data_IF_754029730007
#
_entry.id   IF_754029730007
#
_cell.length_a   1.000
_cell.length_b   1.000
_cell.length_c   1.000
_cell.angle_alpha   90.00
_cell.angle_beta   90.00
_cell.angle_gamma   90.00
#
_symmetry.space_group_name_H-M   'P 1'
#
loop_
_entity.id
_entity.type
_entity.pdbx_description
1 polymer ?
#
# COMPACT_ATOMS: atom_id res chain seq x y z
N UNK A 1 3.10 16.68 33.79
CA UNK A 1 2.42 15.91 33.13
C UNK A 1 2.80 15.06 32.30
N UNK A 2 3.08 13.50 33.43
CA UNK A 2 3.23 12.64 31.88
C UNK A 2 2.84 12.03 31.11
N UNK A 3 4.04 12.40 29.81
CA UNK A 3 3.34 12.51 28.60
C UNK A 3 4.47 11.43 27.72
N UNK A 4 3.36 10.22 27.12
CA UNK A 4 4.38 9.65 26.31
C UNK A 4 3.76 9.76 24.63
N UNK A 5 4.99 9.75 23.74
CA UNK A 5 5.10 10.21 22.42
C UNK A 5 5.04 8.72 21.15
N UNK A 6 3.73 9.34 20.85
CA UNK A 6 3.43 8.14 19.64
C UNK A 6 3.96 8.87 18.40
N UNK A 7 4.64 7.85 18.09
CA UNK A 7 5.11 8.66 16.23
C UNK A 7 4.35 7.53 15.29
N UNK A 8 4.17 7.80 14.22
CA UNK A 8 3.28 7.16 13.55
C UNK A 8 3.72 7.78 11.97
N UNK A 9 4.08 6.15 11.08
CA UNK A 9 4.03 6.29 9.64
C UNK A 9 2.94 5.50 8.91
N UNK A 10 2.61 6.06 8.00
CA UNK A 10 1.87 5.34 6.83
C UNK A 10 1.98 5.71 5.62
N UNK A 11 1.34 4.12 4.84
CA UNK A 11 1.66 3.89 2.88
C UNK A 11 3.05 4.65 3.21
N UNK A 12 4.29 3.60 3.48
CA UNK A 12 5.52 4.14 3.52
C UNK A 12 5.90 3.69 1.96
N UNK A 13 5.18 2.43 1.81
CA UNK A 13 5.02 1.84 0.40
C UNK A 13 6.80 1.77 -0.35
N UNK A 14 7.88 1.10 0.57
CA UNK A 14 9.25 1.00 0.08
C UNK A 14 9.81 1.69 -0.12
N UNK A 15 9.25 3.14 0.17
CA UNK A 15 9.91 4.70 -0.32
C UNK A 15 11.34 4.73 0.37
N UNK A 16 11.92 3.68 0.54
CA UNK A 16 13.58 3.89 1.83
C UNK A 16 14.16 5.14 0.75
N UNK A 17 14.80 5.09 -0.22
CA UNK A 17 15.41 6.06 -0.93
C UNK A 17 15.04 7.58 -0.71
N UNK A 18 13.77 7.85 -1.18
CA UNK A 18 13.31 8.95 -0.84
C UNK A 18 12.89 9.31 0.23
N UNK A 19 12.63 7.98 0.89
CA UNK A 19 12.03 8.45 3.07
C UNK A 19 13.23 8.60 3.50
N UNK A 20 14.33 8.81 3.37
CA UNK A 20 15.68 8.90 4.54
C UNK A 20 15.25 9.86 5.20
N UNK A 21 14.87 11.03 4.73
CA UNK A 21 14.27 11.92 6.07
C UNK A 21 13.73 11.28 7.30
N UNK A 22 12.75 10.98 6.44
CA UNK A 22 11.31 10.37 7.51
C UNK A 22 12.21 9.24 8.34
N UNK A 23 12.96 8.49 8.05
CA UNK A 23 13.37 7.13 8.36
C UNK A 23 14.39 7.67 9.78
N UNK A 24 15.54 8.94 9.46
CA UNK A 24 16.28 9.46 10.84
C UNK A 24 15.43 10.26 11.56
N UNK A 25 14.38 10.77 11.08
CA UNK A 25 13.37 11.53 11.84
C UNK A 25 12.59 10.38 13.34
N UNK A 26 12.40 8.72 12.56
CA UNK A 26 11.50 7.95 13.35
C UNK A 26 12.97 7.51 14.21
N UNK A 27 14.14 7.07 13.90
CA UNK A 27 15.32 6.80 14.60
C UNK A 27 15.23 7.68 15.87
N UNK A 28 15.50 9.02 15.40
CA UNK A 28 15.74 9.92 16.38
C UNK A 28 14.29 10.14 17.37
N UNK A 29 13.37 10.23 16.89
CA UNK A 29 12.00 10.12 18.10
C UNK A 29 12.23 8.79 18.86
N UNK A 30 12.44 7.15 18.35
CA UNK A 30 12.85 6.11 18.83
C UNK A 30 14.00 6.41 19.98
N UNK A 31 15.22 7.09 19.89
CA UNK A 31 16.19 7.13 20.47
C UNK A 31 15.74 8.04 21.79
N UNK A 32 14.62 9.07 21.87
CA UNK A 32 13.85 9.89 22.69
C UNK A 32 13.53 8.88 23.42
N UNK A 33 12.80 7.71 22.88
CA UNK A 33 11.87 7.18 23.81
C UNK A 33 10.59 7.07 23.56
N UNK A 34 10.23 7.65 22.24
CA UNK A 34 8.34 7.44 21.18
C UNK A 34 8.42 5.90 21.15
N UNK A 35 7.41 5.79 21.37
CA UNK A 35 6.49 4.34 20.50
C UNK A 35 6.59 4.39 19.17
N UNK A 36 6.99 3.36 18.74
CA UNK A 36 6.62 3.63 16.89
C UNK A 36 5.95 2.67 16.21
N UNK A 37 4.92 3.44 15.63
CA UNK A 37 3.89 2.66 15.10
C UNK A 37 3.72 2.67 13.50
N UNK A 38 3.21 1.55 12.52
CA UNK A 38 3.07 2.17 10.90
C UNK A 38 2.10 1.98 11.08
N UNK A 39 0.85 2.94 10.00
CA UNK A 39 -0.43 2.24 10.08
C UNK A 39 -0.85 1.66 8.90
N UNK A 40 0.24 0.83 8.02
CA UNK A 40 -0.17 -0.08 6.68
C UNK A 40 -0.01 0.39 5.96
N UNK A 41 0.72 -0.84 4.71
CA UNK A 41 1.15 -0.36 3.29
C UNK A 41 2.57 -0.01 3.51
N UNK A 42 3.99 -0.33 4.76
CA UNK A 42 4.85 -0.76 4.43
C UNK A 42 5.44 -0.43 3.47
N UNK A 43 5.16 -1.96 2.58
CA UNK A 43 5.92 -2.89 1.20
C UNK A 43 5.14 -2.37 0.17
N UNK A 44 5.71 -2.60 -0.51
CA UNK A 44 4.99 -2.96 -1.76
C UNK A 44 5.62 -1.84 -2.75
N UNK A 45 4.89 -1.74 -4.33
CA UNK A 45 4.41 -0.46 -4.85
C UNK A 45 6.03 0.68 -5.36
N UNK A 46 6.74 0.21 -5.51
CA UNK A 46 8.37 0.36 -6.38
C UNK A 46 9.42 -0.36 -7.08
N UNK A 47 9.93 -0.04 -7.61
CA UNK A 47 11.50 -0.16 -7.90
C UNK A 47 12.34 -1.55 -6.45
N UNK A 48 12.52 -0.22 -5.76
CA UNK A 48 13.02 -0.80 -4.60
C UNK A 48 12.56 -1.85 -3.53
N UNK A 49 11.60 -2.15 -3.62
CA UNK A 49 10.46 -3.84 -3.11
C UNK A 49 11.30 -4.64 -3.98
N UNK A 50 11.35 -4.51 -5.36
CA UNK A 50 11.69 -5.51 -6.21
C UNK A 50 12.73 -5.73 -6.28
N UNK A 51 13.36 -4.76 -6.15
CA UNK A 51 15.29 -4.71 -5.77
C UNK A 51 15.15 -5.61 -4.45
N UNK A 52 14.92 -5.15 -3.04
CA UNK A 52 14.89 -5.43 -1.73
C UNK A 52 14.20 -7.07 -1.56
N UNK A 53 13.56 -7.23 -2.29
CA UNK A 53 12.43 -8.35 -1.90
C UNK A 53 11.93 -8.39 -0.47
N UNK A 54 11.82 -7.12 -0.30
CA UNK A 54 10.99 -6.74 0.97
C UNK A 54 11.69 -6.74 2.14
N UNK A 55 13.64 -7.72 2.00
CA UNK A 55 14.29 -7.64 3.11
C UNK A 55 14.90 -6.48 3.59
N UNK A 56 14.77 -5.25 3.19
CA UNK A 56 15.67 -3.99 3.78
C UNK A 56 14.33 -3.42 4.25
N UNK A 57 12.88 -3.58 4.17
CA UNK A 57 11.81 -3.24 5.17
C UNK A 57 11.53 -3.82 6.25
N UNK A 58 11.36 -5.28 6.19
CA UNK A 58 11.78 -6.14 6.70
C UNK A 58 12.33 -5.77 8.40
N UNK A 59 13.71 -5.85 7.92
CA UNK A 59 14.98 -5.62 8.46
C UNK A 59 14.65 -3.64 9.46
N UNK A 60 14.13 -2.50 8.57
CA UNK A 60 13.63 -1.41 8.83
C UNK A 60 12.87 -1.80 10.43
N UNK A 61 11.61 -2.51 9.93
CA UNK A 61 10.31 -2.74 10.75
C UNK A 61 10.64 -3.35 11.66
N UNK A 62 11.83 -4.34 11.89
CA UNK A 62 12.40 -5.02 13.04
C UNK A 62 13.15 -4.51 13.83
N UNK A 63 14.05 -3.27 13.21
CA UNK A 63 14.66 -2.26 14.51
C UNK A 63 13.91 -0.79 14.33
N UNK A 64 12.98 -0.53 14.05
CA UNK A 64 12.13 0.95 14.42
C UNK A 64 10.82 1.04 15.09
N UNK A 65 10.03 0.00 14.45
CA UNK A 65 8.48 -0.13 14.93
C UNK A 65 8.47 -1.02 16.38
N UNK A 66 7.36 -0.49 17.39
CA UNK A 66 6.84 -1.48 18.28
C UNK A 66 5.81 -1.98 17.95
N UNK A 67 5.03 -1.29 16.77
CA UNK A 67 3.53 -2.52 16.47
C UNK A 67 3.17 -1.97 14.84
N UNK A 68 3.02 -2.64 13.91
CA UNK A 68 1.98 -2.53 12.31
C UNK A 68 1.08 -2.99 12.37
N UNK A 69 -0.07 -2.08 12.10
CA UNK A 69 -1.38 -2.46 11.14
C UNK A 69 -1.16 -3.14 9.51
N UNK A 70 -1.45 -3.99 9.30
CA UNK A 70 -1.39 -4.12 8.06
C UNK A 70 -2.39 -3.59 6.98
N UNK A 71 -1.45 -2.99 5.98
CA UNK A 71 -2.35 -2.47 4.84
C UNK A 71 -2.79 -4.08 3.79
N UNK A 72 -3.20 -3.31 2.86
CA UNK A 72 -3.54 -4.13 1.31
C UNK A 72 -2.36 -4.70 0.62
N UNK A 73 -1.44 -3.98 0.73
CA UNK A 73 -0.09 -4.39 -0.07
C UNK A 73 0.74 -4.91 0.99
N UNK A 74 0.38 -5.40 1.92
CA UNK A 74 1.39 -6.22 3.16
C UNK A 74 1.53 -7.52 3.14
N UNK A 75 0.34 -8.15 2.79
CA UNK A 75 -0.12 -9.48 3.51
C UNK A 75 0.85 -10.51 2.85
N UNK A 76 1.16 -10.80 1.52
CA UNK A 76 2.23 -11.15 0.61
C UNK A 76 3.59 -11.33 1.34
N UNK A 77 4.12 -10.31 1.85
CA UNK A 77 5.30 -10.31 2.66
C UNK A 77 5.82 -10.67 3.93
N UNK A 78 3.89 -10.29 4.62
CA UNK A 78 4.40 -10.65 5.98
C UNK A 78 4.02 -12.20 6.28
N UNK A 79 3.67 -13.00 4.89
CA UNK A 79 3.51 -14.64 4.86
C UNK A 79 5.07 -14.89 4.58
N UNK A 80 6.30 -13.57 4.16
CA UNK A 80 7.22 -14.23 3.85
C UNK A 80 8.65 -13.74 4.87
N UNK A 81 8.12 -13.18 6.04
CA UNK A 81 9.00 -13.21 6.72
C UNK A 81 10.44 -13.76 7.16
N UNK A 82 11.30 -13.03 7.00
CA UNK A 82 12.72 -13.77 7.00
C UNK A 82 13.17 -14.35 8.80
N UNK A 83 12.64 -13.25 9.45
CA UNK A 83 12.83 -13.45 10.86
C UNK A 83 11.46 -12.86 11.12
N UNK A 84 10.52 -13.86 11.74
CA UNK A 84 9.33 -13.32 12.18
C UNK A 84 9.53 -13.39 13.90
N UNK A 85 10.14 -13.65 14.68
CA UNK A 85 10.86 -13.30 15.83
C UNK A 85 10.92 -12.00 16.22
N UNK A 86 11.85 -11.42 15.16
CA UNK A 86 12.66 -10.14 15.71
C UNK A 86 11.44 -8.90 15.24
N UNK A 87 10.08 -9.38 13.89
CA UNK A 87 9.20 -8.71 13.64
C UNK A 87 8.38 -8.03 14.26
N UNK A 88 7.61 -6.67 14.39
CA UNK A 88 6.76 -6.22 14.99
C UNK A 88 5.37 -6.72 15.01
N UNK A 89 5.44 -6.94 16.26
CA UNK A 89 3.67 -7.35 16.64
C UNK A 89 2.25 -7.18 15.37
N UNK A 90 1.84 -7.65 14.65
CA UNK A 90 1.09 -7.31 13.37
C UNK A 90 -0.62 -6.93 14.14
N UNK A 91 -0.99 -6.30 14.23
CA UNK A 91 -1.91 -5.64 15.15
C UNK A 91 -3.38 -5.28 14.15
N UNK A 92 -3.94 -6.29 13.91
CA UNK A 92 -5.49 -6.04 13.58
C UNK A 92 -6.83 -6.83 13.75
N UNK A 93 -7.47 -6.34 14.40
CA UNK A 93 -9.21 -7.08 15.12
C UNK A 93 -9.92 -7.49 13.96
N UNK A 94 -9.56 -7.38 13.04
CA UNK A 94 -10.90 -8.05 11.78
C UNK A 94 -10.42 -8.47 10.92
N UNK A 95 -9.24 -9.12 10.68
CA UNK A 95 -8.32 -9.85 9.70
C UNK A 95 -7.41 -10.93 10.80
N UNK A 96 -7.75 -12.06 10.68
CA UNK A 96 -6.68 -13.39 10.97
C UNK A 96 -5.90 -13.73 10.33
N UNK A 97 -4.71 -14.11 10.49
CA UNK A 97 -3.61 -14.71 9.17
C UNK A 97 -3.87 -16.47 9.22
N UNK A 98 -3.42 -17.47 8.29
CA UNK A 98 -3.50 -18.79 8.17
C UNK A 98 -2.76 -18.83 9.22
N UNK A 99 -3.06 -20.28 10.09
CA UNK A 99 -2.20 -21.32 11.19
C UNK A 99 -1.11 -20.93 10.39
N UNK A 100 -0.24 -21.19 9.43
CA UNK A 100 1.01 -21.03 9.01
C UNK A 100 1.64 -19.86 8.80
N UNK A 101 1.56 -18.68 10.09
CA UNK A 101 1.98 -17.64 9.93
C UNK A 101 2.52 -17.36 11.21
N UNK A 102 3.84 -17.85 10.23
CA UNK A 102 5.08 -17.42 11.81
C UNK A 102 5.25 -16.32 12.40
N UNK A 103 4.89 -14.83 12.19
CA UNK A 103 4.53 -14.12 13.01
C UNK A 103 4.09 -13.72 14.20
N UNK A 104 4.42 -12.69 14.79
CA UNK A 104 3.04 -11.84 15.89
C UNK A 104 2.23 -11.36 15.11
N UNK A 105 0.68 -12.12 15.63
CA UNK A 105 -0.40 -11.17 15.29
C UNK A 105 -1.35 -11.19 16.45
N UNK A 106 -2.07 -10.11 16.85
CA UNK A 106 -2.89 -9.41 17.63
C UNK A 106 -4.44 -8.84 17.22
N UNK A 107 -5.18 -8.66 17.52
CA UNK A 107 -6.41 -8.20 17.78
C UNK A 107 -5.93 -6.93 17.90
N UNK A 108 -5.86 -6.72 18.94
CA UNK A 108 -5.40 -5.36 19.78
C UNK A 108 -4.36 -5.66 20.49
N UNK A 109 -3.27 -4.06 20.77
CA UNK A 109 -1.81 -4.33 21.72
C UNK A 109 -1.82 -3.55 22.76
N UNK A 110 -1.90 -4.01 23.71
CA UNK A 110 -1.50 -2.89 24.64
C UNK A 110 0.37 -2.91 24.52
N UNK A 111 0.81 -1.32 24.33
CA UNK A 111 2.13 -0.90 23.81
C UNK A 111 3.26 -1.51 24.77
N UNK A 112 4.24 -1.74 25.04
CA UNK A 112 5.13 -1.68 26.15
C UNK A 112 5.37 -0.76 27.46
N UNK A 113 5.29 -0.97 28.63
CA UNK A 113 5.40 -0.69 29.47
C UNK A 113 5.84 0.98 29.49
N UNK A 114 5.26 2.30 29.18
CA UNK A 114 5.57 3.30 29.56
C UNK A 114 4.38 4.07 30.08
N UNK A 115 4.39 5.29 30.61
CA UNK A 115 3.13 5.68 31.33
C UNK A 115 3.13 7.09 30.41
N UNK A 116 1.80 7.41 30.32
CA UNK A 116 0.78 6.60 30.25
C UNK A 116 0.33 5.26 29.51
N UNK A 117 0.20 4.34 29.26
CA UNK A 117 -0.33 3.05 29.40
C UNK A 117 -0.99 3.41 27.73
N UNK A 118 -0.57 3.13 26.65
CA UNK A 118 -1.23 3.18 25.49
C UNK A 118 -1.60 1.49 24.91
N UNK A 119 -2.81 1.92 24.65
CA UNK A 119 -3.63 0.47 23.68
C UNK A 119 -3.82 0.63 22.30
N UNK A 120 -3.43 0.06 21.72
CA UNK A 120 -4.04 0.11 19.87
C UNK A 120 -5.01 -1.29 19.63
N UNK A 121 -5.66 -0.68 18.72
CA UNK A 121 -6.89 -1.29 18.30
C UNK A 121 -6.77 -0.99 16.50
N UNK A 122 -6.17 -2.24 16.30
CA UNK A 122 -5.95 -2.06 14.74
C UNK A 122 -7.09 -2.57 13.61
N UNK A 123 -7.23 -1.82 12.56
CA UNK A 123 -8.38 -2.34 11.61
C UNK A 123 -7.76 -2.27 10.56
N UNK A 124 -8.27 -3.64 9.19
CA UNK A 124 -8.38 -2.74 7.97
C UNK A 124 -10.51 -2.60 7.41
N UNK A 125 -9.88 -1.75 6.44
CA UNK A 125 -11.10 -1.39 6.00
C UNK A 125 -11.50 -2.69 4.79
N UNK A 126 -12.68 -2.60 4.49
CA UNK A 126 -13.22 -3.48 2.99
C UNK A 126 -13.04 -3.75 2.11
N UNK A 127 -13.20 -2.10 2.15
CA UNK A 127 -12.92 -1.92 0.67
C UNK A 127 -11.01 -1.88 0.35
N UNK A 128 -10.58 -1.82 1.44
CA UNK A 128 -8.88 -2.08 1.13
C UNK A 128 -8.43 -3.83 1.12
N UNK A 129 -9.48 -4.39 2.16
CA UNK A 129 -9.08 -5.76 1.97
C UNK A 129 -9.68 -6.11 1.00
N UNK A 130 -10.84 -5.61 -0.45
CA UNK A 130 -10.96 -6.52 -1.33
C UNK A 130 -10.18 -6.06 -2.50
N UNK A 131 -8.95 -5.37 -2.40
CA UNK A 131 -8.41 -4.60 -3.76
C UNK A 131 -7.05 -5.80 -3.18
N UNK A 132 -7.01 -6.60 -2.29
CA UNK A 132 -5.86 -7.62 -1.89
C UNK A 132 -6.56 -8.81 -2.90
N UNK A 133 -4.87 -9.09 -3.97
CA UNK A 133 -5.14 -10.19 -4.81
C UNK A 133 -5.79 -11.38 -3.99
N UNK A 134 -6.84 -12.16 -4.20
CA UNK A 134 -7.66 -13.57 -4.09
C UNK A 134 -6.55 -14.48 -3.43
N UNK A 135 -5.64 -14.38 -4.43
CA UNK A 135 -3.86 -15.40 -3.89
C UNK A 135 -3.15 -15.37 -2.55
N UNK A 136 -3.29 -13.90 -2.53
CA UNK A 136 -2.29 -13.29 -1.37
C UNK A 136 -3.23 -13.41 -0.42
N UNK A 137 -4.54 -13.13 0.10
CA UNK A 137 -5.68 -12.85 1.07
C UNK A 137 -6.06 -14.38 1.41
N UNK A 138 -5.46 -15.46 0.55
CA UNK A 138 -6.16 -16.90 0.48
C UNK A 138 -5.58 -17.55 1.85
N UNK A 139 -6.66 -18.01 2.97
CA UNK A 139 -6.38 -18.72 3.82
C UNK A 139 -6.25 -17.45 5.29
N UNK A 140 -6.41 -16.19 4.38
CA UNK A 140 -6.60 -15.01 5.69
C UNK A 140 -8.75 -15.21 6.07
N UNK A 141 -8.67 -15.02 7.49
CA UNK A 141 -10.00 -14.75 8.22
C UNK A 141 -10.06 -13.29 7.86
N UNK A 142 -11.36 -12.78 7.45
CA UNK A 142 -11.50 -11.66 7.40
C UNK A 142 -12.97 -11.39 7.98
N UNK A 143 -13.06 -10.36 8.76
CA UNK A 143 -14.42 -9.86 8.51
C UNK A 143 -14.85 -8.13 8.92
N UNK A 144 -16.01 -7.52 8.51
CA UNK A 144 -15.77 -6.09 8.30
C UNK A 144 -16.00 -5.39 9.53
N UNK A 145 -15.14 -4.30 9.45
CA UNK A 145 -14.77 -4.23 10.91
C UNK A 145 -16.06 -3.29 11.62
N UNK A 146 -16.56 -3.09 12.55
CA UNK A 146 -18.14 -2.77 12.94
C UNK A 146 -17.56 -2.16 14.50
N UNK A 147 -18.35 -0.93 14.51
CA UNK A 147 -18.31 0.04 15.83
C UNK A 147 -18.18 -1.20 17.30
N UNK A 148 -18.90 -2.36 16.88
CA UNK A 148 -18.80 -3.22 18.28
C UNK A 148 -17.72 -4.08 18.39
N UNK A 149 -17.18 -4.59 17.56
CA UNK A 149 -15.54 -5.54 17.52
C UNK A 149 -14.60 -4.28 17.72
N UNK A 150 -14.94 -3.23 17.62
CA UNK A 150 -13.69 -1.96 17.72
C UNK A 150 -13.97 -1.73 19.64
N UNK A 151 -15.09 -1.65 19.98
CA UNK A 151 -15.41 -1.30 21.28
C UNK A 151 -15.06 -2.67 22.41
N UNK A 152 -14.97 -3.66 21.83
CA UNK A 152 -14.77 -4.90 22.42
C UNK A 152 -13.53 -4.67 22.72
N UNK A 153 -12.67 -4.89 21.57
CA UNK A 153 -11.07 -4.58 22.11
C UNK A 153 -10.72 -3.34 23.12
N UNK A 154 -11.24 -2.16 22.34
CA UNK A 154 -11.10 -0.96 22.92
C UNK A 154 -11.13 -1.09 24.61
N UNK A 155 -12.77 -2.01 25.19
CA UNK A 155 -12.87 -2.17 26.48
C UNK A 155 -11.90 -3.19 27.11
N UNK A 156 -11.51 -4.53 26.30
CA UNK A 156 -10.06 -5.32 26.67
C UNK A 156 -9.07 -4.81 27.47
N UNK A 157 -8.61 -3.72 26.25
CA UNK A 157 -7.44 -3.09 26.71
C UNK A 157 -7.40 -1.95 28.01
N UNK A 158 -8.53 -1.47 28.30
CA UNK A 158 -8.94 -0.69 28.94
C UNK A 158 -8.83 -1.66 30.40
N UNK A 159 -9.39 -2.90 30.19
CA UNK A 159 -9.59 -3.58 31.17
C UNK A 159 -8.27 -4.51 31.54
N UNK A 160 -7.24 -4.56 30.75
CA UNK A 160 -6.05 -4.94 30.74
C UNK A 160 -4.80 -3.77 31.34
N UNK A 161 -5.28 -2.64 31.52
CA UNK A 161 -5.09 -1.52 32.08
C UNK A 161 -4.10 -0.53 31.52
N UNK A 162 -5.08 -0.32 29.76
CA UNK A 162 -4.51 0.92 29.15
C UNK A 162 -5.03 2.46 30.12
N UNK A 163 -4.54 3.47 29.77
CA UNK A 163 -4.75 4.42 30.41
C UNK A 163 -5.44 5.01 28.93
N UNK A 164 -5.15 4.93 28.03
CA UNK A 164 -5.55 5.35 26.67
C UNK A 164 -5.94 4.36 25.76
N UNK A 165 -6.84 4.60 24.80
CA UNK A 165 -6.97 3.70 23.75
C UNK A 165 -7.49 4.20 22.36
N UNK A 166 -6.04 3.71 21.50
CA UNK A 166 -6.45 4.93 20.31
C UNK A 166 -6.86 3.76 18.87
N UNK A 167 -7.20 4.40 18.10
CA UNK A 167 -7.64 3.08 16.50
C UNK A 167 -6.18 3.76 15.72
N UNK A 168 -5.86 2.37 15.50
CA UNK A 168 -5.36 3.12 13.76
C UNK A 168 -5.55 1.65 12.66
N UNK A 169 -6.11 2.60 11.67
CA UNK A 169 -6.76 2.39 10.91
C UNK A 169 -6.11 1.77 9.01
N UNK A 170 -6.56 1.10 8.58
CA UNK A 170 -6.04 0.93 7.10
C UNK A 170 -7.49 1.11 6.62
N UNK A 171 -7.96 2.32 6.64
CA UNK A 171 -9.73 2.26 5.96
C UNK A 171 -9.46 3.51 5.17
N UNK A 172 -8.77 4.65 5.25
CA UNK A 172 -8.46 5.55 4.51
C UNK A 172 -9.80 6.76 5.57
N UNK A 173 -9.17 7.90 5.48
CA UNK A 173 -9.52 8.92 6.01
C UNK A 173 -10.63 9.94 5.49
N UNK A 174 -11.51 9.63 4.69
CA UNK A 174 -13.02 9.82 4.45
C UNK A 174 -14.08 8.81 5.24
N UNK A 175 -13.27 6.93 5.35
CA UNK A 175 -13.70 6.54 6.02
C UNK A 175 -13.93 6.65 7.14
N UNK A 176 -13.09 6.67 7.57
CA UNK A 176 -12.65 6.53 8.98
C UNK A 176 -13.51 8.11 9.61
N UNK A 177 -14.10 9.33 9.40
CA UNK A 177 -14.65 10.14 9.24
C UNK A 177 -16.12 10.11 9.48
N UNK A 178 -16.23 9.32 7.77
CA UNK A 178 -17.92 8.92 8.44
C UNK A 178 -18.02 7.81 9.81
N UNK A 179 -16.92 7.31 9.37
CA UNK A 179 -17.30 5.98 11.64
C UNK A 179 -17.11 6.60 11.97
N UNK A 180 -16.43 7.80 12.78
CA UNK A 180 -16.18 8.20 13.84
C UNK A 180 -17.79 8.97 13.86
N UNK A 181 -18.32 9.61 12.76
CA UNK A 181 -19.21 10.63 12.78
C UNK A 181 -20.62 9.39 12.95
N UNK A 182 -20.39 8.22 12.60
CA UNK A 182 -21.37 7.58 13.01
C UNK A 182 -21.20 6.86 14.73
N UNK A 183 -20.39 7.77 15.19
CA UNK A 183 -20.29 7.37 17.00
C UNK A 183 -19.29 6.17 17.07
N UNK A 184 -18.79 5.71 16.57
CA UNK A 184 -17.80 4.63 16.82
C UNK A 184 -17.25 4.72 17.62
N UNK A 185 -16.46 3.60 18.68
CA UNK A 185 -15.96 3.99 20.08
C UNK A 185 -14.88 4.65 20.32
N UNK A 186 -13.76 4.81 19.32
CA UNK A 186 -12.81 5.39 19.80
C UNK A 186 -12.59 6.82 20.24
N UNK A 187 -11.96 7.99 20.46
CA UNK A 187 -11.70 9.22 20.45
C UNK A 187 -10.67 9.44 19.60
N UNK A 188 -9.62 8.95 19.52
CA UNK A 188 -9.22 9.31 18.11
C UNK A 188 -8.67 7.65 17.31
N UNK A 189 -8.60 8.15 16.13
CA UNK A 189 -8.18 7.07 14.83
C UNK A 189 -6.92 7.85 14.32
N UNK A 190 -5.97 7.28 13.70
CA UNK A 190 -4.74 7.48 13.31
C UNK A 190 -5.37 6.27 11.37
N UNK A 191 -5.57 7.61 10.69
CA UNK A 191 -5.74 7.00 9.13
C UNK A 191 -4.54 6.60 8.24
N UNK A 192 -4.68 5.03 7.42
CA UNK A 192 -4.00 5.00 6.21
C UNK A 192 -4.50 4.75 5.43
N UNK A 193 -4.55 4.23 3.90
CA UNK A 193 -4.44 3.57 2.63
C UNK A 193 -5.24 4.94 2.04
N UNK A 194 -5.74 5.54 2.01
CA UNK A 194 -6.23 6.72 0.96
C UNK A 194 -4.81 7.84 1.09
N UNK A 195 -4.70 8.60 0.08
CA UNK A 195 -3.86 9.64 -0.46
C UNK A 195 -4.76 10.69 -0.54
N UNK A 196 -5.09 10.71 0.89
CA UNK A 196 -6.52 12.07 1.21
C UNK A 196 -5.64 13.70 1.05
N UNK A 197 -5.65 14.65 0.50
CA UNK A 197 -5.26 15.83 0.87
C UNK A 197 -5.42 16.37 2.39
N UNK A 198 -6.54 15.67 2.69
CA UNK A 198 -6.78 16.29 4.28
C UNK A 198 -6.20 15.23 5.38
N UNK A 199 -5.61 15.87 6.34
CA UNK A 199 -4.81 15.25 7.54
C UNK A 199 -5.10 15.41 8.60
N UNK A 200 -6.16 15.76 8.93
CA UNK A 200 -6.52 15.92 10.64
C UNK A 200 -8.45 16.12 10.23
N UNK A 201 -9.11 15.60 10.74
CA UNK A 201 -10.71 16.23 10.95
C UNK A 201 -10.70 16.01 12.41
N UNK A 202 -11.80 16.74 13.06
CA UNK A 202 -12.23 17.05 14.95
C UNK A 202 -13.73 16.95 14.67
N UNK A 203 -14.43 16.37 15.48
CA UNK A 203 -15.72 16.59 16.11
C UNK A 203 -16.18 16.51 17.03
N UNK A 204 -16.95 16.59 18.34
CA UNK A 204 -17.22 16.54 19.78
C UNK A 204 -16.14 15.64 20.48
N UNK A 205 -14.99 16.16 20.57
CA UNK A 205 -13.60 15.37 21.15
C UNK A 205 -13.12 14.19 20.13
N UNK A 206 -13.57 14.02 19.12
CA UNK A 206 -12.71 12.78 18.17
C UNK A 206 -12.50 13.50 17.14
N UNK A 207 -10.99 12.73 16.88
CA UNK A 207 -10.12 13.08 15.90
C UNK A 207 -9.90 11.65 15.09
N UNK A 208 -9.90 12.39 13.67
CA UNK A 208 -9.28 11.15 12.43
C UNK A 208 -7.81 12.23 12.17
N UNK A 209 -6.80 11.45 12.11
CA UNK A 209 -5.57 12.21 11.99
C UNK A 209 -4.89 11.29 10.82
N UNK A 210 -3.87 11.58 10.00
CA UNK A 210 -2.97 10.68 9.33
C UNK A 210 -1.61 11.48 9.08
N UNK A 211 -0.94 10.47 8.90
CA UNK A 211 0.88 10.94 9.00
C UNK A 211 1.27 11.20 7.43
N UNK A 212 1.90 11.69 6.35
CA UNK A 212 2.48 12.10 4.70
C UNK A 212 3.02 10.82 4.35
N UNK A 213 2.48 10.44 3.50
CA UNK A 213 2.59 9.09 2.50
C UNK A 213 3.92 9.15 2.20
N UNK A 214 4.45 7.92 1.46
CA UNK A 214 5.67 7.94 0.60
C UNK A 214 6.38 8.38 1.33
N UNK A 215 7.19 7.79 2.31
CA UNK A 215 7.81 8.35 3.07
C UNK A 215 8.45 10.42 3.29
N UNK A 216 7.39 10.82 2.99
CA UNK A 216 7.12 12.30 2.43
C UNK A 216 7.40 13.06 4.47
N UNK A 217 7.18 11.83 5.52
CA UNK A 217 7.24 12.80 6.62
C UNK A 217 6.41 12.01 7.74
N UNK A 218 5.58 11.87 9.19
CA UNK A 218 5.67 11.38 9.90
C UNK A 218 4.42 12.12 10.87
N UNK A 219 3.88 11.46 11.44
CA UNK A 219 2.48 12.31 12.66
C UNK A 219 3.45 11.91 13.80
N UNK A 220 3.34 13.14 14.28
CA UNK A 220 3.86 12.65 16.41
C UNK A 220 2.35 13.12 17.23
N UNK A 221 2.47 12.36 18.41
CA UNK A 221 1.29 12.48 19.28
C UNK A 221 1.47 12.34 20.42
N UNK A 222 1.84 13.43 21.31
CA UNK A 222 1.92 13.49 22.43
C UNK A 222 0.52 13.20 23.21
N UNK A 223 0.66 12.29 23.96
CA UNK A 223 -0.98 11.50 24.56
C UNK A 223 -0.41 11.67 25.91
N UNK A 224 -1.36 12.19 26.49
CA UNK A 224 -1.28 12.30 28.27
C UNK A 224 -2.64 10.87 29.08
N UNK A 225 -2.13 10.72 30.15
CA UNK A 225 -3.21 9.77 31.05
C UNK A 225 -4.98 9.52 30.87
N UNK A 226 -5.01 11.19 30.30
CA UNK A 226 -6.49 11.54 30.34
C UNK A 226 -7.10 10.95 29.00
N UNK A 227 -6.26 10.94 28.19
CA UNK A 227 -6.37 11.05 26.51
C UNK A 227 -6.55 12.36 25.71
N UNK A 228 -6.26 12.96 26.89
CA UNK A 228 -5.47 14.95 26.10
C UNK A 228 -4.17 14.58 24.95
N UNK A 229 -4.57 15.33 24.12
CA UNK A 229 -3.68 14.85 22.58
C UNK A 229 -3.51 16.29 22.00
N UNK A 230 -1.60 16.58 21.43
CA UNK A 230 -1.34 17.22 21.07
C UNK A 230 -0.66 16.62 19.42
N UNK A 231 -1.64 16.99 18.11
CA UNK A 231 -0.57 16.15 17.31
C UNK A 231 0.40 17.23 16.72
N UNK A 232 1.31 16.73 15.84
CA UNK A 232 2.37 17.47 14.87
C UNK A 232 3.03 16.33 14.02
N UNK A 233 2.19 17.24 12.89
CA UNK A 233 2.42 16.53 11.21
C UNK A 233 3.93 17.21 10.93
N UNK A 234 4.57 16.31 10.93
CA UNK A 234 6.21 16.77 10.03
C UNK A 234 5.83 16.19 8.42
N UNK A 235 6.35 17.24 7.83
CA UNK A 235 6.84 16.96 6.09
C UNK A 235 7.89 17.27 6.17
N UNK A 236 8.73 15.71 4.80
CA UNK A 236 10.06 16.25 4.99
C UNK A 236 9.91 16.16 3.60
N UNK A 237 10.97 17.65 2.88
CA UNK A 237 10.94 17.39 1.12
C UNK A 237 12.46 16.10 1.04
N UNK A 238 13.17 15.78 -0.30
CA UNK A 238 14.07 15.39 -0.24
C UNK A 238 15.14 15.81 -0.30
N UNK A 239 15.24 17.18 -0.28
CA UNK A 239 16.42 18.23 -0.52
C UNK A 239 16.60 18.60 0.80
N UNK A 240 15.78 18.18 2.14
CA UNK A 240 15.96 18.64 3.14
C UNK A 240 16.37 17.66 4.25
N UNK A 241 17.45 17.76 4.26
CA UNK A 241 18.32 16.94 5.29
C UNK A 241 18.77 15.75 5.35
N UNK A 242 19.68 15.40 4.07
CA UNK A 242 20.90 14.03 4.42
C UNK A 242 21.09 14.03 5.92
N UNK A 243 20.75 12.53 6.76
CA UNK A 243 21.20 12.27 7.69
C UNK A 243 22.63 12.86 8.21
N UNK A 244 22.84 14.03 9.81
CA UNK A 244 24.01 13.87 9.72
C UNK A 244 25.02 12.82 9.93
N UNK A 245 24.25 11.33 9.45
CA UNK A 245 25.30 10.18 10.41
C UNK A 245 25.10 8.73 9.33
N UNK A 246 25.87 8.00 8.91
CA UNK A 246 25.42 6.51 8.20
C UNK A 246 24.57 6.15 9.15
N UNK A 247 23.26 5.92 8.33
CA UNK A 247 22.07 5.07 8.37
C UNK A 247 22.08 3.84 8.31
N UNK A 248 23.20 3.01 7.64
CA UNK A 248 23.02 1.61 7.05
C UNK A 248 22.58 1.33 6.12
N UNK A 249 22.10 1.92 5.61
CA UNK A 249 21.44 1.89 3.93
C UNK A 249 22.42 2.65 2.58
N UNK A 250 23.66 3.08 3.08
CA UNK A 250 24.59 3.61 2.02
C UNK A 250 25.03 2.77 1.21
N UNK A 251 25.22 1.32 1.52
CA UNK A 251 25.61 0.02 0.45
C UNK A 251 24.56 -0.23 -0.20
N UNK A 252 22.96 -0.50 0.35
CA UNK A 252 22.44 -0.90 -0.40
C UNK A 252 21.71 0.04 -1.31
N UNK A 253 21.55 1.22 -0.90
CA UNK A 253 20.81 2.12 -2.31
C UNK A 253 22.44 2.14 -3.23
N UNK A 254 23.56 1.52 -3.21
CA UNK A 254 24.59 1.86 -4.02
C UNK A 254 23.90 1.28 -4.96
N UNK A 255 24.01 -0.06 -4.78
CA UNK A 255 23.60 -1.08 -5.11
C UNK A 255 22.39 -1.37 -6.23
N UNK A 256 21.39 -0.62 -5.13
CA UNK A 256 19.75 -0.22 -6.01
C UNK A 256 19.73 0.66 -7.10
N UNK A 257 20.66 1.63 -6.67
CA UNK A 257 20.95 2.59 -8.16
C UNK A 257 22.41 1.89 -9.21
N UNK A 258 23.27 1.05 -8.86
CA UNK A 258 23.25 0.30 -10.02
C UNK A 258 22.27 -1.06 -10.61
N UNK A 259 21.77 -1.46 -10.11
CA UNK A 259 20.83 -2.19 -10.45
C UNK A 259 19.59 -1.37 -10.94
N UNK A 260 19.13 -0.73 -10.85
CA UNK A 260 17.77 0.40 -11.27
C UNK A 260 18.67 1.06 -12.50
N UNK A 261 19.67 1.23 -12.45
CA UNK A 261 20.20 2.45 -13.81
C UNK A 261 20.57 1.41 -15.37
N UNK A 262 20.31 0.03 -14.84
CA UNK A 262 20.45 -0.73 -16.08
C UNK A 262 19.28 -0.14 -17.37
N UNK A 263 20.01 -0.07 -18.22
CA UNK A 263 18.86 0.43 -19.63
C UNK A 263 18.13 -0.54 -20.14
N UNK A 264 17.01 -0.63 -20.49
CA UNK A 264 15.82 -1.97 -20.98
C UNK A 264 15.61 -1.22 -22.58
N UNK A 265 15.41 0.15 -22.85
CA UNK A 265 15.64 0.66 -23.97
C UNK A 265 15.26 1.94 -23.90
N UNK A 266 14.67 2.23 -25.18
CA UNK A 266 14.53 3.84 -25.58
C UNK A 266 13.13 4.24 -26.18
N UNK A 267 11.93 4.96 -25.55
CA UNK A 267 10.79 5.16 -26.12
C UNK A 267 11.12 6.53 -27.24
N UNK A 268 10.34 6.47 -28.42
CA UNK A 268 10.21 7.69 -29.42
C UNK A 268 10.03 8.81 -28.31
N UNK A 269 9.34 9.26 -27.13
CA UNK A 269 9.15 10.13 -26.52
C UNK A 269 8.92 10.11 -25.13
N UNK A 270 8.70 11.10 -24.37
CA UNK A 270 8.77 10.80 -22.82
C UNK A 270 7.15 10.54 -22.85
N UNK A 271 6.68 10.06 -21.73
CA UNK A 271 5.35 9.76 -21.15
C UNK A 271 5.37 10.57 -19.78
N UNK A 272 4.28 11.35 -20.04
CA UNK A 272 4.57 12.29 -18.45
C UNK A 272 4.02 11.74 -17.38
N UNK A 273 2.46 11.19 -18.01
CA UNK A 273 1.59 10.41 -17.17
C UNK A 273 1.26 9.28 -16.98
N UNK A 274 0.78 8.52 -16.10
CA UNK A 274 0.44 7.30 -16.08
C UNK A 274 -0.46 6.81 -17.04
N UNK A 275 -1.38 8.06 -17.48
CA UNK A 275 -2.24 7.75 -18.18
C UNK A 275 -1.93 8.01 -19.94
N UNK A 276 -0.94 8.50 -20.11
CA UNK A 276 0.16 8.79 -21.44
C UNK A 276 0.50 6.48 -21.40
N UNK A 277 0.65 6.40 -20.96
CA UNK A 277 1.34 5.10 -20.56
C UNK A 277 0.89 4.16 -20.65
N UNK A 278 -0.73 4.27 -20.20
CA UNK A 278 -1.77 3.29 -20.62
C UNK A 278 -2.41 3.48 -21.71
N UNK A 279 -2.64 4.34 -22.54
CA UNK A 279 -2.83 4.26 -23.56
C UNK A 279 -1.75 3.41 -24.63
N UNK A 280 -1.23 3.43 -24.53
CA UNK A 280 -0.13 2.75 -25.23
C UNK A 280 -0.01 1.49 -25.06
N UNK A 281 0.14 1.21 -23.68
CA UNK A 281 0.60 -0.11 -23.17
C UNK A 281 -1.00 -0.68 -23.54
N UNK A 282 -2.13 -0.80 -23.44
CA UNK A 282 -3.21 -1.00 -23.82
C UNK A 282 -3.23 -1.50 -25.37
N UNK A 283 -2.79 -0.97 -26.37
CA UNK A 283 -2.71 -1.40 -27.66
C UNK A 283 -1.82 -2.10 -28.01
N UNK A 284 -0.20 -1.71 -26.96
CA UNK A 284 0.78 -3.15 -27.23
C UNK A 284 -0.25 -4.45 -26.62
N UNK A 285 -0.71 -4.69 -25.49
CA UNK A 285 -1.06 -5.97 -25.37
C UNK A 285 -2.60 -6.31 -25.23
N UNK A 286 -2.90 -5.32 -26.23
CA UNK A 286 -3.90 -6.27 -27.50
C UNK A 286 -3.47 -6.81 -28.35
N UNK A 287 -2.49 -6.44 -28.86
CA UNK A 287 -1.77 -6.71 -30.01
C UNK A 287 -1.24 -8.17 -29.74
N UNK A 288 -0.36 -7.94 -28.02
CA UNK A 288 -0.15 -9.63 -27.57
C UNK A 288 -0.86 -10.45 -27.18
N UNK A 289 -1.59 -9.59 -26.63
CA UNK A 289 -2.53 -11.12 -26.23
C UNK A 289 -3.99 -11.10 -27.37
N UNK A 290 -3.46 -10.95 -29.05
CA UNK A 290 -4.52 -11.41 -30.11
C UNK A 290 -5.96 -11.53 -30.05
N UNK A 291 -6.50 -10.13 -28.73
CA UNK A 291 -7.61 -9.71 -28.90
C UNK A 291 -7.88 -8.72 -29.32
N UNK A 292 -9.32 -8.41 -29.85
CA UNK A 292 -10.31 -7.49 -30.33
C UNK A 292 -10.38 -6.18 -29.73
N UNK A 293 -10.05 -6.21 -28.12
CA UNK A 293 -9.64 -5.13 -27.28
C UNK A 293 -9.42 -5.57 -25.94
N UNK A 294 -8.40 -4.58 -25.43
CA UNK A 294 -7.47 -5.00 -24.15
C UNK A 294 -7.99 -3.82 -23.33
N UNK A 295 -8.38 -4.14 -22.18
CA UNK A 295 -8.55 -3.21 -20.82
C UNK A 295 -7.45 -3.81 -19.65
N UNK A 296 -7.11 -2.60 -19.20
CA UNK A 296 -6.54 -2.49 -18.27
C UNK A 296 -6.88 -1.52 -16.89
N UNK A 297 -6.58 -1.81 -15.80
CA UNK A 297 -7.31 -0.74 -14.22
C UNK A 297 -6.22 -0.11 -14.44
N UNK A 298 -6.30 1.50 -14.86
CA UNK A 298 -5.19 2.72 -14.71
C UNK A 298 -4.02 2.61 -13.01
N UNK A 299 -4.85 1.77 -11.82
CA UNK A 299 -4.20 1.70 -10.53
C UNK A 299 -2.93 0.97 -10.67
N UNK A 300 -3.13 -0.03 -12.31
CA UNK A 300 -1.54 -0.85 -12.21
C UNK A 300 -0.74 0.09 -12.82
N UNK A 301 -0.99 1.09 -13.04
CA UNK A 301 0.17 1.93 -13.57
C UNK A 301 0.61 3.08 -12.61
N UNK A 302 1.64 3.82 -11.67
CA UNK A 302 2.01 4.93 -10.85
C UNK A 302 2.89 6.01 -11.20
N UNK A 303 3.56 5.82 -12.58
CA UNK A 303 4.13 6.40 -12.95
C UNK A 303 4.41 6.72 -14.54
N UNK A 304 4.52 7.78 -15.21
CA UNK A 304 5.10 7.80 -16.83
C UNK A 304 6.34 7.12 -16.71
N UNK A 305 6.71 7.67 -17.97
CA UNK A 305 8.17 6.99 -18.30
C UNK A 305 8.98 7.60 -19.29
N UNK A 306 10.08 7.94 -18.97
CA UNK A 306 11.05 8.45 -19.55
C UNK A 306 11.60 8.11 -20.80
N UNK A 307 12.11 9.06 -21.61
CA UNK A 307 12.49 8.27 -22.96
C UNK A 307 13.50 7.43 -22.84
N UNK A 308 14.50 7.13 -21.81
CA UNK A 308 15.33 6.16 -21.44
C UNK A 308 14.99 5.60 -20.50
N UNK A 309 14.64 4.14 -21.15
CA UNK A 309 13.57 3.87 -19.79
C UNK A 309 14.91 2.85 -19.23
N UNK A 310 14.83 2.78 -17.95
CA UNK A 310 15.74 2.12 -17.36
C UNK A 310 15.00 0.64 -16.40
N UNK A 311 15.37 0.03 -15.78
CA UNK A 311 14.85 -1.23 -14.79
C UNK A 311 14.22 -0.55 -13.58
N UNK A 312 14.60 0.62 -13.17
CA UNK A 312 13.81 1.05 -12.06
C UNK A 312 12.37 2.07 -12.52
N UNK A 313 12.54 3.05 -13.86
CA UNK A 313 11.61 3.65 -14.45
C UNK A 313 10.40 2.87 -14.74
N UNK A 314 10.98 1.68 -15.16
CA UNK A 314 9.95 0.64 -15.84
C UNK A 314 9.16 -0.02 -14.83
N UNK A 315 9.82 -0.66 -13.64
CA UNK A 315 9.22 -1.42 -12.57
C UNK A 315 8.58 0.07 -11.55
N UNK A 316 9.12 1.19 -11.45
CA UNK A 316 8.10 2.25 -10.95
C UNK A 316 6.86 2.48 -11.23
N UNK A 317 6.84 2.00 -13.10
CA UNK A 317 5.49 2.56 -14.02
C UNK A 317 4.47 1.13 -13.50
N UNK A 318 5.23 0.27 -13.44
CA UNK A 318 4.51 -0.85 -13.62
C UNK A 318 4.90 -1.89 -12.04
N UNK A 319 4.35 -1.53 -10.79
CA UNK A 319 5.41 -1.97 -9.73
C UNK A 319 4.36 -3.51 -9.75
N UNK A 320 2.87 -3.47 -10.02
CA UNK A 320 2.31 -5.04 -9.40
C UNK A 320 2.28 -5.37 -11.20
N UNK A 321 2.82 -6.23 -11.30
CA UNK A 321 3.09 -7.89 -12.65
C UNK A 321 2.25 -8.41 -12.87
N UNK A 322 1.29 -7.71 -13.51
CA UNK A 322 -0.32 -8.90 -13.49
C UNK A 322 -0.23 -9.33 -15.11
N UNK A 323 -0.58 -10.62 -14.77
CA UNK A 323 -0.29 -11.40 -15.87
C UNK A 323 -1.45 -11.31 -16.93
N UNK A 324 -1.33 -11.07 -18.46
CA UNK A 324 -2.00 -10.72 -19.21
C UNK A 324 -3.60 -12.13 -19.41
N UNK A 325 -4.65 -12.02 -19.86
CA UNK A 325 -5.81 -13.11 -19.88
C UNK A 325 -6.46 -12.82 -20.78
N UNK A 326 -6.96 -13.58 -21.78
CA UNK A 326 -8.44 -13.62 -22.69
C UNK A 326 -9.84 -13.91 -21.75
N UNK A 327 -10.77 -13.13 -21.79
CA UNK A 327 -12.06 -13.55 -21.19
C UNK A 327 -12.88 -14.55 -22.07
N UNK A 328 -13.13 -15.79 -21.59
CA UNK A 328 -13.41 -16.80 -22.15
C UNK A 328 -14.51 -17.13 -23.24
N UNK A 329 -15.65 -15.52 -22.90
CA UNK A 329 -16.71 -14.85 -23.24
C UNK A 329 -16.85 -13.73 -24.18
N UNK A 330 -17.37 -13.30 -24.89
CA UNK A 330 -17.71 -12.39 -25.89
C UNK A 330 -18.23 -11.41 -24.94
N UNK A 331 -17.53 -9.90 -24.57
CA UNK A 331 -18.18 -9.22 -23.97
C UNK A 331 -18.48 -7.36 -24.73
N UNK A 332 -19.58 -6.78 -24.80
CA UNK A 332 -19.24 -5.11 -25.44
C UNK A 332 -18.18 -5.28 -24.00
N UNK A 333 -17.39 -3.77 -25.22
CA UNK A 333 -16.25 -3.79 -23.85
C UNK A 333 -16.84 -2.34 -22.75
N UNK A 334 -18.03 -1.60 -23.43
CA UNK A 334 -18.75 -0.91 -22.27
C UNK A 334 -18.98 -1.48 -21.47
N UNK A 335 -19.93 -2.59 -21.07
CA UNK A 335 -20.19 -3.55 -20.26
C UNK A 335 -19.18 -3.80 -19.41
N UNK A 336 -18.02 -3.88 -19.90
CA UNK A 336 -16.78 -4.34 -19.22
C UNK A 336 -16.02 -3.08 -18.30
N UNK A 337 -16.40 -1.89 -18.79
CA UNK A 337 -15.79 -0.33 -18.35
C UNK A 337 -16.71 -0.33 -17.36
N UNK A 338 -18.10 -0.27 -17.13
CA UNK A 338 -19.65 -0.13 -16.57
C UNK A 338 -19.14 -1.19 -15.10
N UNK A 339 -18.58 -2.18 -14.99
CA UNK A 339 -18.79 -2.88 -14.20
C UNK A 339 -17.53 -3.08 -13.18
N UNK A 340 -16.16 -2.29 -13.63
CA UNK A 340 -14.92 -2.12 -13.57
C UNK A 340 -15.37 -0.76 -12.54
N UNK A 341 -16.24 0.42 -13.57
CA UNK A 341 -16.08 1.40 -11.93
C UNK A 341 -17.09 1.44 -11.16
N UNK A 342 -17.88 0.66 -11.63
CA UNK A 342 -18.77 0.25 -10.41
C UNK A 342 -17.86 -0.20 -8.72
N UNK A 343 -17.27 -1.06 -9.14
CA UNK A 343 -16.50 -1.47 -8.20
C UNK A 343 -15.44 -0.42 -7.69
N UNK A 344 -15.20 1.16 -7.98
CA UNK A 344 -14.12 1.58 -8.02
C UNK A 344 -13.19 2.07 -9.00
N UNK A 345 -13.11 0.84 -9.26
CA UNK A 345 -11.87 0.67 -11.18
C UNK A 345 -11.62 1.87 -11.51
N UNK A 346 -10.55 2.39 -12.17
CA UNK A 346 -10.59 3.16 -13.02
C UNK A 346 -9.92 2.70 -14.25
N UNK A 347 -11.05 1.95 -14.99
CA UNK A 347 -10.41 1.46 -16.60
C UNK A 347 -9.92 1.96 -17.55
N UNK A 348 -9.17 1.25 -18.36
CA UNK A 348 -8.93 2.14 -19.64
C UNK A 348 -8.57 1.10 -21.08
N UNK A 349 -9.40 1.45 -21.98
CA UNK A 349 -9.25 0.07 -22.61
C UNK A 349 -8.38 0.38 -24.42
N UNK A 350 -7.89 0.07 -24.95
CA UNK A 350 -7.27 0.31 -26.19
C UNK A 350 -8.02 0.77 -27.53
N UNK A 351 -7.99 1.55 -28.23
CA UNK A 351 -8.79 2.67 -28.55
C UNK A 351 -8.93 1.75 -29.89
N UNK A 352 -8.24 0.51 -30.62
CA UNK A 352 -8.74 0.34 -31.99
C UNK A 352 -9.41 -0.95 -31.60
N UNK A 353 -10.58 -1.78 -32.51
CA UNK A 353 -11.26 -2.75 -32.38
C UNK A 353 -10.92 -3.67 -33.80
N UNK A 354 -10.23 -4.44 -33.49
CA UNK A 354 -9.82 -5.11 -34.75
C UNK A 354 -11.15 -5.93 -35.20
N UNK A 355 -12.30 -5.93 -34.87
CA UNK A 355 -13.94 -6.20 -35.78
C UNK A 355 -14.76 -5.10 -35.47
N UNK A 356 -15.72 -5.22 -36.21
CA UNK A 356 -16.93 -4.16 -36.38
C UNK A 356 -17.90 -4.83 -35.49
N UNK A 357 -17.75 -6.08 -34.33
CA UNK A 357 -18.96 -6.63 -34.04
C UNK A 357 -18.89 -5.84 -32.42
N UNK A 358 -20.01 -5.62 -31.96
CA UNK A 358 -20.29 -5.21 -30.77
C UNK A 358 -19.84 -5.78 -29.63
N UNK A 359 -20.01 -7.11 -29.55
CA UNK A 359 -19.10 -8.07 -28.35
C UNK A 359 -17.74 -8.92 -29.32
N UNK A 360 -16.58 -9.09 -28.52
CA UNK A 360 -15.47 -9.02 -29.14
C UNK A 360 -14.83 -9.95 -27.85
N UNK A 361 -13.76 -10.44 -28.82
CA UNK A 361 -12.50 -10.81 -27.09
C UNK A 361 -11.63 -9.75 -26.73
N UNK A 362 -12.28 -10.01 -25.40
CA UNK A 362 -11.09 -9.46 -24.28
C UNK A 362 -10.39 -10.30 -23.82
N UNK A 363 -8.98 -9.08 -23.95
CA UNK A 363 -8.01 -9.43 -23.12
C UNK A 363 -8.05 -8.51 -22.09
N UNK A 364 -7.29 -8.53 -20.54
CA UNK A 364 -7.07 -8.12 -19.92
C UNK A 364 -6.31 -8.82 -18.57
N UNK A 365 -5.90 -8.17 -17.36
CA UNK A 365 -5.34 -8.57 -16.59
C UNK A 365 -5.59 -9.13 -15.76
N UNK A 366 -5.26 -10.32 -14.87
CA UNK A 366 -5.33 -11.22 -14.61
C UNK A 366 -6.05 -10.89 -12.82
N UNK A 367 -5.70 -9.62 -12.55
CA UNK A 367 -6.54 -8.46 -11.53
C UNK A 367 -7.41 -8.44 -11.88
N UNK A 368 -8.02 -7.78 -12.95
CA UNK A 368 -8.78 -6.87 -13.55
C UNK A 368 -10.48 -8.13 -14.08
N UNK A 369 -9.52 -9.41 -14.19
CA UNK A 369 -10.59 -10.30 -14.57
C UNK A 369 -11.19 -11.14 -13.36
N UNK A 370 -10.23 -11.44 -12.66
CA UNK A 370 -11.03 -11.80 -11.31
C UNK A 370 -10.90 -10.55 -10.43
N UNK A 371 -11.39 -9.19 -10.11
CA UNK A 371 -12.18 -8.32 -9.58
C UNK A 371 -13.32 -8.18 -10.20
N UNK A 372 -13.83 -8.53 -11.65
CA UNK A 372 -14.88 -8.62 -12.25
C UNK A 372 -15.62 -9.96 -12.24
N UNK A 373 -14.89 -10.92 -11.65
CA UNK A 373 -15.47 -12.16 -11.77
C UNK A 373 -15.67 -13.09 -12.92
N UNK A 374 -14.91 -12.80 -13.99
CA UNK A 374 -14.98 -12.86 -15.40
C UNK A 374 -13.82 -14.21 -15.59
N UNK A 375 -14.71 -15.23 -15.56
CA UNK A 375 -13.91 -16.83 -16.49
C UNK A 375 -13.09 -15.64 -17.22
N UNK A 376 -11.74 -16.35 -17.14
CA UNK A 376 -10.31 -16.41 -18.08
C UNK A 376 -9.47 -16.99 -18.51
N UNK A 377 -9.09 -17.42 -19.33
CA UNK A 377 -7.92 -17.92 -19.25
C UNK A 377 -6.38 -17.24 -20.02
N UNK A 378 -5.04 -17.51 -19.31
CA UNK A 378 -4.21 -16.97 -19.54
C UNK A 378 -3.77 -16.87 -21.41
N UNK A 379 -3.21 -15.60 -21.51
CA UNK A 379 -2.65 -15.55 -22.87
C UNK A 379 -1.87 -16.71 -23.65
N UNK A 380 -1.35 -16.83 -24.74
CA UNK A 380 -0.59 -17.66 -25.42
C UNK A 380 0.41 -17.05 -26.14
N UNK A 381 1.48 -17.31 -26.08
CA UNK A 381 2.30 -17.23 -24.70
C UNK A 381 1.68 -16.90 -23.91
N UNK A 382 2.40 -17.54 -22.51
CA UNK A 382 2.43 -16.41 -20.88
C UNK A 382 2.87 -15.05 -21.59
N UNK A 383 1.96 -14.34 -20.85
CA UNK A 383 3.05 -13.01 -20.80
C UNK A 383 2.43 -11.66 -19.93
N UNK A 384 3.43 -11.20 -18.94
CA UNK A 384 2.41 -9.82 -18.35
C UNK A 384 2.42 -8.51 -18.73
N UNK A 385 1.80 -7.80 -17.82
CA UNK A 385 1.83 -6.28 -18.23
C UNK A 385 2.78 -5.80 -18.14
N UNK A 386 4.11 -6.38 -17.64
CA UNK A 386 5.95 -5.65 -17.72
C UNK A 386 6.51 -6.37 -18.87
N UNK A 387 6.21 -7.41 -19.35
CA UNK A 387 6.47 -7.92 -20.78
C UNK A 387 5.95 -7.18 -22.03
N UNK A 388 4.68 -6.52 -21.74
CA UNK A 388 4.16 -5.83 -22.73
C UNK A 388 4.29 -4.45 -22.78
N UNK A 389 4.68 -3.66 -21.74
CA UNK A 389 5.64 -2.96 -21.80
C UNK A 389 7.03 -2.86 -21.96
N UNK A 390 8.35 -3.63 -21.82
CA UNK A 390 8.98 -4.12 -22.12
C UNK A 390 9.04 -3.90 -23.84
N UNK A 391 7.94 -4.48 -24.28
CA UNK A 391 8.21 -4.98 -25.84
C UNK A 391 7.84 -3.42 -26.59
N UNK A 392 7.51 -2.59 -25.60
CA UNK A 392 7.22 -0.97 -26.24
C UNK A 392 8.27 -0.19 -25.91
N UNK A 393 9.52 -0.82 -25.27
CA UNK A 393 10.35 -0.11 -25.26
C UNK A 393 11.91 -0.66 -25.73
N UNK A 394 11.27 -1.45 -26.02
CA UNK A 394 12.44 -2.44 -27.18
C UNK A 394 12.26 -2.45 -28.53
N UNK A 395 13.12 -1.85 -29.32
CA UNK A 395 12.67 -1.82 -30.80
C UNK A 395 12.33 -3.32 -31.37
N UNK A 396 11.83 -3.75 -31.70
CA UNK A 396 11.02 -4.81 -32.67
C UNK A 396 12.71 -5.61 -33.49
N UNK A 397 13.59 -4.97 -33.59
CA UNK A 397 15.20 -4.98 -34.63
C UNK A 397 16.15 -5.24 -33.46
N UNK A 398 15.89 -5.44 -32.23
CA UNK A 398 16.49 -6.02 -31.29
C UNK A 398 16.42 -7.57 -30.36
#
# INVERSE_FOLDING_TARGET
>A
MDATTLVVTTDFHSAVPGGRATLAAVRQWRARGALVVDAGDFFGGNAFHEFSGGRVEERLLAELYDALVPGNHDLADLMRLADPGRFPPVVCANLRPPDRFDGRWASSLLLPEREPRVGIVGYLGQQAFETIPPAERAGFRFVPPTADLIATERDRLLSEGADVVIGVSHTGFAHDVADQEHGWPLKLVVAGHCHSPSYHWASAGRHVVKAPEVGAGLLRIALDRTGGHIFSIGTFTPSTNVPPRPDGLEEVLTEYAAWGGERVGTLPARLDTREDVAQLLAERARTAAGADRFVLNLGSLRAGLPQTVTRQSLMDCVPFDADLVLVDSTHPVETVLAAARQLGEEPVASTQTASGTTACAIATTSYLAERLGLAARPAVPPRTLRDALTDLVRSPHE
#
